data_IF_949190880675
#
_entry.id   IF_949190880675
#
_cell.length_a   1.000
_cell.length_b   1.000
_cell.length_c   1.000
_cell.angle_alpha   90.00
_cell.angle_beta   90.00
_cell.angle_gamma   90.00
#
_symmetry.space_group_name_H-M   'P 1'
#
loop_
_entity.id
_entity.type
_entity.pdbx_description
1 polymer ?
#
# COMPACT_ATOMS: atom_id res chain seq x y z
N UNK A 1 -25.03 61.95 -62.35
CA UNK A 1 -26.24 61.15 -62.38
C UNK A 1 -26.24 59.89 -61.94
N UNK A 2 -27.22 59.75 -61.10
CA UNK A 2 -27.45 58.40 -60.07
C UNK A 2 -27.84 57.14 -61.04
N UNK A 3 -27.49 56.06 -60.28
CA UNK A 3 -28.14 55.09 -60.35
C UNK A 3 -27.75 54.07 -59.54
N UNK A 4 -28.58 53.68 -58.76
CA UNK A 4 -28.06 52.13 -57.36
C UNK A 4 -28.45 51.16 -58.15
N UNK A 5 -27.39 49.79 -57.83
CA UNK A 5 -27.93 48.67 -57.76
C UNK A 5 -26.95 47.55 -57.01
N UNK A 6 -27.49 46.46 -55.74
CA UNK A 6 -27.92 46.00 -55.15
C UNK A 6 -26.41 44.86 -55.58
N UNK A 7 -25.78 44.43 -54.40
CA UNK A 7 -25.74 42.82 -54.24
C UNK A 7 -25.20 42.19 -52.99
N UNK A 8 -25.25 41.67 -52.00
CA UNK A 8 -24.34 41.20 -50.58
C UNK A 8 -23.84 39.71 -50.83
N UNK A 9 -23.12 39.42 -49.42
CA UNK A 9 -22.32 38.91 -49.58
C UNK A 9 -21.19 37.36 -49.72
N UNK A 10 -20.07 37.59 -49.98
CA UNK A 10 -19.58 35.54 -50.12
C UNK A 10 -19.07 34.98 -49.57
N UNK A 11 -19.57 34.63 -48.35
CA UNK A 11 -19.39 33.89 -46.99
C UNK A 11 -18.12 33.04 -48.38
N UNK A 12 -17.17 32.69 -47.44
CA UNK A 12 -15.86 31.41 -47.89
C UNK A 12 -16.04 30.36 -46.42
N UNK A 13 -17.23 29.38 -46.50
CA UNK A 13 -17.05 28.10 -45.50
C UNK A 13 -16.46 27.02 -45.98
N UNK A 14 -16.09 26.14 -44.92
CA UNK A 14 -15.46 24.93 -45.57
C UNK A 14 -14.09 24.61 -45.45
N UNK A 15 -13.19 23.69 -44.81
CA UNK A 15 -13.87 22.92 -43.97
C UNK A 15 -12.63 22.66 -42.86
N UNK A 16 -13.27 22.51 -41.74
CA UNK A 16 -12.52 21.75 -40.54
C UNK A 16 -13.35 20.29 -40.85
N UNK A 17 -13.22 19.63 -41.88
CA UNK A 17 -13.92 17.55 -41.67
C UNK A 17 -13.23 16.99 -40.48
N UNK A 18 -13.14 17.22 -39.38
CA UNK A 18 -13.34 16.45 -38.54
C UNK A 18 -14.18 15.15 -38.58
N UNK A 19 -13.98 14.18 -39.27
CA UNK A 19 -14.81 13.13 -39.36
C UNK A 19 -15.20 12.89 -38.33
N UNK A 20 -16.51 12.37 -37.90
CA UNK A 20 -16.72 12.30 -36.37
C UNK A 20 -16.44 10.47 -36.48
N UNK A 21 -15.86 10.29 -35.97
CA UNK A 21 -14.96 9.00 -35.22
C UNK A 21 -16.14 7.92 -35.21
N UNK A 22 -16.28 6.72 -35.90
CA UNK A 22 -17.01 5.38 -35.82
C UNK A 22 -17.85 5.47 -33.86
N UNK A 23 -18.28 5.10 -33.98
CA UNK A 23 -19.07 4.80 -32.40
C UNK A 23 -18.56 3.49 -31.90
N UNK A 24 -17.89 2.73 -32.67
CA UNK A 24 -17.82 1.23 -32.40
C UNK A 24 -15.99 1.88 -31.80
N UNK A 25 -15.51 2.52 -32.76
CA UNK A 25 -13.68 2.78 -32.28
C UNK A 25 -13.88 4.02 -30.93
N UNK A 26 -15.29 4.83 -30.81
CA UNK A 26 -15.64 5.55 -29.21
C UNK A 26 -15.26 4.38 -28.16
N UNK A 27 -16.37 3.49 -28.21
CA UNK A 27 -16.36 2.23 -27.29
C UNK A 27 -14.55 1.81 -26.98
N UNK A 28 -14.18 1.18 -27.96
CA UNK A 28 -12.98 1.00 -27.75
C UNK A 28 -12.08 1.57 -26.54
N UNK A 29 -12.00 3.02 -27.16
CA UNK A 29 -10.69 3.48 -26.57
C UNK A 29 -11.28 3.87 -25.32
N UNK A 30 -12.84 3.67 -25.11
CA UNK A 30 -13.24 4.16 -23.39
C UNK A 30 -12.92 3.08 -23.02
N UNK A 31 -13.17 1.43 -23.29
CA UNK A 31 -13.11 0.34 -22.73
C UNK A 31 -11.22 0.37 -22.54
N UNK A 32 -10.71 0.79 -23.35
CA UNK A 32 -9.16 0.61 -23.33
C UNK A 32 -8.17 1.54 -22.25
N UNK A 33 -9.08 2.81 -21.97
CA UNK A 33 -8.79 3.82 -21.43
C UNK A 33 -9.10 3.69 -19.24
N UNK A 34 -10.38 2.61 -19.49
CA UNK A 34 -10.53 2.17 -18.54
C UNK A 34 -9.87 1.07 -17.50
N UNK A 35 -9.58 0.21 -18.67
CA UNK A 35 -8.50 -0.77 -18.44
C UNK A 35 -6.97 -0.44 -18.01
N UNK A 36 -6.74 0.55 -18.83
CA UNK A 36 -5.26 1.69 -18.28
C UNK A 36 -5.31 2.23 -16.94
N UNK A 37 -6.97 2.70 -16.34
CA UNK A 37 -6.98 3.14 -14.96
C UNK A 37 -6.98 2.37 -14.38
N UNK A 38 -7.74 1.11 -14.41
CA UNK A 38 -7.49 -0.20 -13.81
C UNK A 38 -6.20 -0.58 -13.63
N UNK A 39 -5.43 -0.90 -13.93
CA UNK A 39 -3.97 -1.57 -14.06
C UNK A 39 -3.56 -0.11 -13.02
N UNK A 40 -3.28 0.79 -13.68
CA UNK A 40 -2.33 1.96 -12.83
C UNK A 40 -2.54 2.38 -11.41
N UNK A 41 -4.41 1.91 -10.69
CA UNK A 41 -4.87 1.70 -9.47
C UNK A 41 -4.12 0.65 -8.90
N UNK A 42 -4.06 -0.44 -9.58
CA UNK A 42 -3.66 -1.67 -8.69
C UNK A 42 -2.24 -1.77 -8.73
N UNK A 43 -1.68 -0.82 -9.49
CA UNK A 43 0.14 -0.77 -9.48
C UNK A 43 0.55 0.53 -8.11
N UNK A 44 -0.56 1.17 -8.57
CA UNK A 44 -0.09 2.28 -7.07
C UNK A 44 -0.53 1.86 -5.79
N UNK A 45 -1.83 1.04 -5.57
CA UNK A 45 -1.94 0.35 -4.44
C UNK A 45 -1.26 -0.76 -3.77
N UNK A 46 -0.32 -1.49 -4.81
CA UNK A 46 0.59 -2.76 -4.44
C UNK A 46 1.83 -1.68 -4.44
N UNK A 47 2.51 0.02 -4.79
CA UNK A 47 3.61 -0.05 -4.52
C UNK A 47 3.17 0.96 -2.80
N UNK A 48 1.95 1.21 -2.90
CA UNK A 48 1.64 2.10 -1.33
C UNK A 48 1.97 0.36 -0.25
N UNK A 49 1.28 -0.65 -0.78
CA UNK A 49 1.78 -2.00 0.28
C UNK A 49 3.12 -2.68 0.44
N UNK A 50 3.94 -1.86 -0.40
CA UNK A 50 5.44 -2.06 -0.43
C UNK A 50 6.16 -1.16 0.53
N UNK A 51 5.34 0.08 -0.01
CA UNK A 51 6.41 1.35 0.93
C UNK A 51 5.85 1.01 2.65
N UNK A 52 4.42 0.46 3.27
CA UNK A 52 4.04 0.11 4.48
C UNK A 52 5.22 -1.32 4.76
N UNK A 53 5.54 -2.09 4.16
CA UNK A 53 6.69 -3.18 4.71
C UNK A 53 7.98 -2.50 4.90
N UNK A 54 8.13 -1.84 4.26
CA UNK A 54 9.52 -0.81 4.30
C UNK A 54 9.32 0.16 5.57
N UNK A 55 8.28 1.09 5.93
CA UNK A 55 8.15 1.76 7.09
C UNK A 55 8.21 0.83 8.37
N UNK A 56 7.34 -0.63 8.54
CA UNK A 56 7.82 -1.41 9.48
C UNK A 56 8.84 -2.01 9.80
N UNK A 57 9.53 -2.35 8.78
CA UNK A 57 11.00 -2.49 8.74
C UNK A 57 11.81 -1.59 9.60
N UNK A 58 12.19 -0.27 9.04
CA UNK A 58 12.72 0.83 9.76
C UNK A 58 12.14 1.16 11.04
N UNK A 59 11.31 1.16 11.40
CA UNK A 59 10.67 1.08 12.44
C UNK A 59 11.07 -0.42 14.02
N UNK A 60 10.58 -0.90 13.46
CA UNK A 60 11.30 -2.30 13.92
C UNK A 60 13.09 -2.75 14.17
N UNK A 61 13.68 -1.84 13.01
CA UNK A 61 15.02 -1.54 13.67
C UNK A 61 15.49 -0.77 14.34
N UNK A 62 14.88 0.13 14.03
CA UNK A 62 14.79 1.39 15.22
C UNK A 62 14.40 1.18 16.74
N UNK A 63 13.57 -0.06 16.69
CA UNK A 63 13.04 -0.42 18.45
C UNK A 63 14.74 -1.10 18.34
N UNK A 64 14.35 -2.36 17.88
CA UNK A 64 15.55 -3.26 18.08
C UNK A 64 16.90 -1.98 18.30
N UNK A 65 17.34 -1.34 17.79
CA UNK A 65 18.52 -0.59 18.06
C UNK A 65 18.52 -0.10 19.33
N UNK A 66 17.56 0.85 19.67
CA UNK A 66 17.19 1.56 20.98
C UNK A 66 16.77 0.76 22.64
N UNK A 67 16.54 -0.28 22.14
CA UNK A 67 15.85 -1.58 23.00
C UNK A 67 16.51 -2.87 23.09
N UNK A 68 16.86 -3.33 22.26
CA UNK A 68 17.08 -4.74 22.17
C UNK A 68 18.94 -5.00 23.20
N UNK A 69 19.21 -5.87 23.83
CA UNK A 69 20.35 -5.70 24.86
C UNK A 69 19.98 -5.10 25.72
N UNK A 70 19.18 -4.16 25.96
CA UNK A 70 19.37 -3.46 27.18
C UNK A 70 18.77 -4.19 28.61
N UNK A 71 19.17 -3.62 29.63
CA UNK A 71 18.76 -4.44 31.45
C UNK A 71 17.38 -3.85 31.56
N UNK A 72 16.62 -3.48 30.43
CA UNK A 72 15.35 -2.68 30.47
C UNK A 72 14.43 -3.80 30.60
N UNK A 73 13.17 -3.52 31.40
CA UNK A 73 12.04 -4.26 32.07
C UNK A 73 10.63 -4.32 31.55
N UNK A 74 10.73 -2.86 30.99
CA UNK A 74 9.80 -1.95 30.23
C UNK A 74 10.47 -1.28 28.79
N UNK A 75 9.21 -0.56 28.53
CA UNK A 75 9.12 0.27 27.26
C UNK A 75 8.55 0.96 27.50
N UNK A 76 8.91 2.65 27.22
CA UNK A 76 8.18 3.95 27.24
C UNK A 76 7.45 4.15 26.36
N UNK A 77 6.29 5.01 27.03
CA UNK A 77 5.06 5.06 26.42
C UNK A 77 5.27 5.81 24.84
N UNK A 78 6.32 6.43 24.81
CA UNK A 78 6.32 6.65 23.55
C UNK A 78 6.89 5.60 22.26
N UNK A 79 7.32 5.16 22.81
CA UNK A 79 7.30 3.06 22.04
C UNK A 79 5.70 3.09 21.50
N UNK A 80 4.68 3.11 22.54
CA UNK A 80 3.03 2.74 21.89
C UNK A 80 2.64 3.56 20.64
N UNK A 81 3.02 4.72 20.42
CA UNK A 81 2.77 5.65 19.09
C UNK A 81 3.29 3.99 17.73
N UNK A 82 4.83 4.15 18.05
CA UNK A 82 5.51 3.13 17.03
C UNK A 82 4.96 1.95 16.92
N UNK A 83 4.60 0.95 17.85
CA UNK A 83 3.98 -0.03 17.87
C UNK A 83 2.22 -0.25 16.89
N UNK A 84 2.01 0.64 17.48
CA UNK A 84 0.30 1.25 16.70
C UNK A 84 0.48 1.20 15.50
N UNK A 85 1.56 1.86 14.80
CA UNK A 85 1.63 2.31 13.46
C UNK A 85 1.86 0.77 12.65
N UNK A 86 3.03 0.07 13.46
CA UNK A 86 3.58 -1.88 12.84
C UNK A 86 1.92 -2.05 12.35
N UNK A 87 1.44 -2.23 14.22
CA UNK A 87 0.37 -3.24 13.78
C UNK A 87 -1.01 -3.03 13.17
N UNK A 88 -0.95 -1.40 12.72
CA UNK A 88 -1.84 -0.84 11.49
C UNK A 88 -1.52 -1.24 10.27
N UNK A 89 -0.45 -1.04 9.33
CA UNK A 89 0.68 -1.36 8.50
C UNK A 89 0.37 -3.00 8.50
N UNK A 90 0.17 -3.81 9.56
CA UNK A 90 0.65 -5.39 9.44
C UNK A 90 -0.71 -5.63 9.18
N UNK A 91 -1.73 -4.67 9.56
CA UNK A 91 -3.36 -5.69 9.18
C UNK A 91 -3.71 -4.94 8.01
N UNK A 92 -3.46 -4.21 7.17
CA UNK A 92 -3.33 -3.63 5.78
C UNK A 92 -2.58 -4.41 5.44
N UNK A 93 -0.96 -4.91 5.21
CA UNK A 93 -0.71 -5.91 4.17
C UNK A 93 -1.27 -7.32 4.36
N UNK A 94 -1.73 -7.71 5.93
CA UNK A 94 -2.61 -8.87 5.24
C UNK A 94 -3.67 -8.88 5.52
N UNK A 95 -4.94 -7.94 5.00
CA UNK A 95 -5.89 -7.62 4.41
C UNK A 95 -5.56 -7.99 2.95
N UNK A 96 -4.65 -6.78 2.36
CA UNK A 96 -4.63 -6.58 0.82
C UNK A 96 -3.79 -8.22 0.66
N UNK A 97 -3.51 -8.81 1.58
CA UNK A 97 -2.68 -9.97 0.52
C UNK A 97 -3.51 -10.96 1.00
N UNK A 98 -4.96 -11.17 1.15
CA UNK A 98 -6.11 -11.62 1.71
C UNK A 98 -6.30 -12.58 2.87
N UNK A 99 -5.93 -12.10 3.82
CA UNK A 99 -5.64 -12.73 5.15
C UNK A 99 -6.56 -11.71 5.70
N UNK A 100 -7.61 -12.78 6.94
CA UNK A 100 -8.73 -12.04 7.14
C UNK A 100 -8.56 -12.50 9.13
N UNK A 101 -7.92 -13.34 9.29
CA UNK A 101 -7.92 -13.72 11.14
C UNK A 101 -6.74 -13.52 11.58
N UNK A 102 -6.52 -13.00 12.81
CA UNK A 102 -5.52 -13.19 13.91
C UNK A 102 -5.54 -14.65 13.91
N UNK A 103 -4.39 -15.48 14.60
CA UNK A 103 -4.28 -16.68 15.32
C UNK A 103 -3.18 -16.01 16.00
N UNK A 104 -3.44 -16.96 17.66
CA UNK A 104 -2.17 -16.41 18.72
C UNK A 104 -0.92 -17.06 18.28
N UNK A 105 0.04 -16.65 18.76
CA UNK A 105 1.29 -16.94 18.50
C UNK A 105 1.79 -18.78 19.33
N UNK A 106 1.92 -19.70 19.02
CA UNK A 106 2.17 -21.04 19.27
C UNK A 106 3.37 -21.28 20.49
N UNK A 107 3.90 -20.15 20.23
CA UNK A 107 5.41 -19.88 21.32
C UNK A 107 4.94 -18.78 21.42
N UNK A 108 4.96 -17.50 22.55
CA UNK A 108 4.90 -16.43 22.43
C UNK A 108 6.17 -16.24 23.11
N UNK A 109 6.75 -14.71 22.73
CA UNK A 109 8.08 -14.46 23.57
C UNK A 109 8.34 -14.27 25.08
N UNK A 110 8.88 -15.15 25.47
CA UNK A 110 8.89 -15.13 26.87
C UNK A 110 9.53 -13.61 28.39
N UNK A 111 10.63 -13.26 27.06
CA UNK A 111 11.33 -11.96 27.39
C UNK A 111 10.56 -10.78 26.34
N UNK A 112 11.04 -9.46 26.86
CA UNK A 112 11.04 -8.50 26.42
C UNK A 112 11.81 -8.25 24.87
N UNK A 113 13.25 -8.23 25.08
CA UNK A 113 14.63 -8.65 24.92
C UNK A 113 14.35 -10.00 23.51
N UNK A 114 13.81 -10.74 23.81
CA UNK A 114 13.21 -11.32 23.37
C UNK A 114 12.10 -11.73 22.00
N UNK A 115 11.23 -10.56 22.41
CA UNK A 115 10.14 -9.86 21.65
C UNK A 115 10.48 -9.08 20.51
N UNK A 116 11.38 -8.06 20.85
CA UNK A 116 11.93 -7.24 19.88
C UNK A 116 12.79 -7.62 18.77
N UNK A 117 13.86 -8.51 19.81
CA UNK A 117 14.34 -9.16 18.15
C UNK A 117 13.49 -9.97 17.54
N UNK A 118 12.36 -10.58 17.78
CA UNK A 118 11.42 -11.36 16.90
C UNK A 118 10.47 -10.40 16.39
N UNK A 119 10.31 -9.25 16.47
CA UNK A 119 9.57 -8.53 16.03
C UNK A 119 10.74 -7.38 14.74
N UNK A 120 11.74 -7.58 14.91
CA UNK A 120 12.52 -7.50 13.76
C UNK A 120 12.67 -8.39 12.83
N UNK A 121 12.86 -9.55 13.27
CA UNK A 121 13.46 -10.13 12.57
C UNK A 121 12.51 -10.99 11.84
N UNK A 122 11.05 -11.21 11.81
CA UNK A 122 9.60 -10.95 11.22
C UNK A 122 9.04 -9.96 10.36
N UNK A 123 9.60 -8.65 10.51
CA UNK A 123 9.78 -7.65 10.01
C UNK A 123 10.09 -7.97 8.70
N UNK A 124 11.31 -7.93 9.08
CA UNK A 124 12.31 -8.16 7.75
C UNK A 124 12.20 -9.51 6.88
N UNK A 125 11.38 -10.34 7.65
CA UNK A 125 11.64 -11.48 6.60
C UNK A 125 9.65 -11.23 6.16
N UNK A 126 8.88 -10.72 6.41
CA UNK A 126 7.82 -10.00 5.88
C UNK A 126 7.74 -8.66 4.64
N UNK A 127 9.09 -8.08 4.88
CA UNK A 127 9.24 -6.79 4.14
C UNK A 127 10.08 -7.74 2.90
N UNK A 128 10.70 -8.55 3.08
CA UNK A 128 11.71 -9.40 1.58
C UNK A 128 10.62 -10.17 1.37
N UNK A 129 9.81 -11.02 1.72
CA UNK A 129 8.49 -11.59 1.29
C UNK A 129 7.54 -10.96 0.35
N UNK A 130 7.24 -10.04 1.09
CA UNK A 130 5.83 -8.95 0.25
C UNK A 130 6.53 -8.25 -0.71
N UNK A 131 8.15 -7.88 -0.84
CA UNK A 131 8.76 -7.33 -1.88
C UNK A 131 8.75 -8.52 -3.30
N UNK A 132 8.87 -9.35 -3.37
CA UNK A 132 8.85 -10.75 -3.98
C UNK A 132 7.56 -11.04 -4.65
N UNK A 133 6.40 -10.09 -4.26
CA UNK A 133 5.27 -10.37 -4.69
C UNK A 133 4.71 -9.12 -6.12
N UNK A 134 3.64 -10.18 -6.62
CA UNK A 134 3.08 -8.69 -7.88
C UNK A 134 1.61 -8.86 -7.23
N UNK A 135 1.02 -7.67 -8.04
CA UNK A 135 -0.12 -6.60 -7.45
C UNK A 135 -1.20 -7.74 -7.47
N UNK A 136 -1.30 -8.70 -8.25
CA UNK A 136 -1.96 -10.49 -7.80
C UNK A 136 -1.92 -11.16 -7.45
N UNK A 137 -1.07 -11.17 -6.67
CA UNK A 137 -0.31 -12.73 -5.93
C UNK A 137 -1.06 -12.71 -4.15
N UNK A 138 -1.57 -13.59 -4.11
CA UNK A 138 -1.87 -14.01 -2.71
C UNK A 138 -0.71 -14.70 -1.84
N UNK A 139 0.12 -14.09 -0.96
CA UNK A 139 1.24 -14.77 -0.81
C UNK A 139 1.20 -15.32 0.97
N UNK A 140 0.88 -16.67 1.42
CA UNK A 140 0.38 -17.87 2.44
C UNK A 140 1.66 -16.85 3.26
N UNK A 141 2.83 -16.93 2.97
CA UNK A 141 3.95 -16.57 3.87
C UNK A 141 3.90 -14.65 4.25
N UNK A 142 3.38 -13.85 3.27
CA UNK A 142 3.38 -12.42 3.80
C UNK A 142 2.19 -12.18 4.87
N UNK A 143 1.19 -13.36 4.53
CA UNK A 143 -0.10 -13.59 5.62
C UNK A 143 0.31 -13.80 7.14
N UNK A 144 1.08 -15.04 7.15
CA UNK A 144 2.08 -15.56 7.83
C UNK A 144 2.38 -14.41 9.09
N UNK A 145 3.60 -13.80 8.44
CA UNK A 145 4.67 -13.00 9.19
C UNK A 145 3.86 -11.89 9.36
N UNK A 146 2.55 -11.47 8.65
CA UNK A 146 2.16 -10.22 9.31
C UNK A 146 1.36 -10.20 10.46
N UNK A 147 0.37 -11.76 10.50
CA UNK A 147 -0.33 -12.36 11.57
C UNK A 147 0.80 -12.28 13.08
N UNK A 148 2.20 -12.62 12.57
CA UNK A 148 3.13 -12.78 13.59
C UNK A 148 3.72 -11.41 14.26
N UNK A 149 3.65 -10.43 13.47
CA UNK A 149 4.10 -8.98 13.69
C UNK A 149 2.76 -8.40 14.50
N UNK A 150 1.62 -8.81 14.19
CA UNK A 150 0.31 -8.15 15.16
C UNK A 150 0.27 -8.76 16.49
N UNK A 151 0.88 -9.84 16.10
CA UNK A 151 0.66 -10.78 17.89
C UNK A 151 1.59 -10.49 18.95
N UNK A 152 2.96 -10.28 18.06
CA UNK A 152 4.28 -9.70 18.94
C UNK A 152 3.90 -8.26 19.23
N UNK A 153 3.68 -7.60 18.58
CA UNK A 153 3.37 -6.13 18.70
C UNK A 153 2.18 -6.41 20.15
N UNK A 154 1.09 -7.35 20.26
CA UNK A 154 -0.10 -7.65 21.45
C UNK A 154 1.30 -7.50 22.78
N UNK A 155 2.06 -8.61 22.24
CA UNK A 155 2.94 -9.16 23.13
C UNK A 155 3.95 -7.82 24.15
N UNK A 156 4.50 -6.62 23.27
CA UNK A 156 5.09 -5.63 23.50
C UNK A 156 4.23 -4.83 24.18
N UNK A 157 3.06 -4.37 23.61
CA UNK A 157 1.78 -3.60 24.13
C UNK A 157 2.32 -3.72 25.89
N UNK A 158 2.13 -4.87 26.41
CA UNK A 158 2.34 -5.30 27.83
C UNK A 158 3.31 -4.63 28.69
N UNK A 159 4.51 -4.49 27.84
CA UNK A 159 5.52 -4.23 28.55
C UNK A 159 5.42 -2.43 28.74
N UNK A 160 4.80 -1.84 28.07
CA UNK A 160 4.69 -0.22 28.02
C UNK A 160 3.91 -0.02 29.60
N UNK A 161 5.11 0.84 30.35
CA UNK A 161 4.61 1.67 31.62
C UNK A 161 4.11 3.08 31.17
#
# INVERSE_FOLDING_TARGET
>A
MALTLLIAPAVWAQSASGAPVPVEEQSEAMIDTLKRMRIKREENEHKKLLEKGTQILEISEELARNYAHQTITSLPREVEKKLKEIEKNARQIRSESGGSKDEPLESPPATLDEAINRLEETCRHLNEDLSKTSRRVVSVSVINHAIEVIEIVRVLKGYIK
#
